data_IF_037709677072
#
_entry.id   IF_037709677072
#
_cell.length_a   1.000
_cell.length_b   1.000
_cell.length_c   1.000
_cell.angle_alpha   90.00
_cell.angle_beta   90.00
_cell.angle_gamma   90.00
#
_symmetry.space_group_name_H-M   'P 1'
#
loop_
_entity.id
_entity.type
_entity.pdbx_description
1 polymer ?
#
# COMPACT_ATOMS: atom_id res chain seq x y z
N UNK A 1 -23.59 16.03 7.83
CA UNK A 1 -24.41 15.96 6.32
C UNK A 1 -24.24 17.14 5.57
N UNK A 2 -23.43 18.32 6.21
CA UNK A 2 -22.97 19.49 4.82
C UNK A 2 -22.41 19.26 3.73
N UNK A 3 -21.51 18.26 3.34
CA UNK A 3 -20.81 17.67 1.79
C UNK A 3 -22.46 17.39 0.94
N UNK A 4 -22.72 16.47 1.37
CA UNK A 4 -23.53 15.66 1.14
C UNK A 4 -25.00 16.24 0.23
N UNK A 5 -25.40 17.37 1.04
CA UNK A 5 -26.13 18.07 0.30
C UNK A 5 -26.37 19.19 -0.79
N UNK A 6 -24.70 19.17 -1.10
CA UNK A 6 -24.55 20.06 -2.37
C UNK A 6 -24.95 19.56 -3.52
N UNK A 7 -25.04 17.98 -3.87
CA UNK A 7 -24.59 16.95 -4.42
C UNK A 7 -26.37 17.02 -5.15
N UNK A 8 -26.47 16.41 -6.17
CA UNK A 8 -28.12 15.71 -6.63
C UNK A 8 -28.31 13.96 -5.90
N UNK A 9 -29.17 14.54 -5.37
CA UNK A 9 -29.95 13.64 -5.10
C UNK A 9 -29.57 11.97 -5.72
N UNK A 10 -29.78 12.48 -6.95
CA UNK A 10 -29.46 11.27 -7.85
C UNK A 10 -27.72 11.37 -8.27
N UNK A 11 -26.88 11.96 -7.85
CA UNK A 11 -25.37 11.70 -7.75
C UNK A 11 -25.31 10.29 -7.15
N UNK A 12 -24.19 9.74 -7.98
CA UNK A 12 -23.73 8.38 -7.27
C UNK A 12 -23.01 8.59 -5.66
N UNK A 13 -22.67 9.23 -5.01
CA UNK A 13 -22.20 9.62 -4.22
C UNK A 13 -23.80 9.84 -3.45
N UNK A 14 -24.57 9.88 -3.33
CA UNK A 14 -26.10 10.23 -2.70
C UNK A 14 -26.74 8.60 -2.68
N UNK A 15 -26.36 8.03 -3.83
CA UNK A 15 -27.54 6.26 -4.58
C UNK A 15 -26.95 5.66 -4.27
N UNK A 16 -25.46 5.55 -4.47
CA UNK A 16 -24.56 3.86 -4.62
C UNK A 16 -23.55 4.00 -2.84
N UNK A 17 -23.50 2.79 -2.59
CA UNK A 17 -22.59 2.43 -1.36
C UNK A 17 -21.26 2.72 -1.81
N UNK A 18 -20.70 3.51 -1.13
CA UNK A 18 -19.13 3.36 -1.39
C UNK A 18 -18.24 2.74 -0.87
N UNK A 19 -17.65 1.61 -1.46
CA UNK A 19 -16.84 0.81 -0.48
C UNK A 19 -15.62 1.37 -0.18
N UNK A 20 -14.64 2.45 -1.58
CA UNK A 20 -13.58 3.11 -1.00
C UNK A 20 -13.34 4.23 -1.83
N UNK A 21 -12.69 5.09 -0.89
CA UNK A 21 -11.99 6.13 -1.60
C UNK A 21 -10.41 6.02 -1.59
N UNK A 22 -9.77 6.61 -2.75
CA UNK A 22 -8.70 6.17 -2.64
C UNK A 22 -7.53 7.77 -3.86
N UNK A 23 -6.74 8.11 -2.82
CA UNK A 23 -5.98 9.63 -3.67
C UNK A 23 -5.17 9.37 -4.20
N UNK A 24 -4.75 9.59 -5.51
CA UNK A 24 -4.04 9.14 -6.86
C UNK A 24 -3.33 10.25 -7.55
N UNK A 25 -2.28 10.24 -7.65
CA UNK A 25 -1.43 11.07 -8.85
C UNK A 25 -1.80 10.72 -10.43
N UNK A 26 -2.67 11.57 -11.10
CA UNK A 26 -3.64 10.96 -11.92
C UNK A 26 -3.62 9.67 -12.31
N UNK A 27 -3.10 8.34 -12.77
CA UNK A 27 -3.12 7.21 -12.39
C UNK A 27 -2.50 6.48 -11.29
N UNK A 28 -1.44 7.08 -10.75
CA UNK A 28 -1.02 6.21 -9.72
C UNK A 28 -1.36 6.05 -8.38
N UNK A 29 -1.17 5.39 -7.32
CA UNK A 29 -1.75 5.23 -6.10
C UNK A 29 -0.45 5.88 -5.02
N UNK A 30 -0.91 6.67 -4.40
CA UNK A 30 0.31 7.68 -3.85
C UNK A 30 -0.20 7.25 -2.68
N UNK A 31 0.47 7.90 -1.22
CA UNK A 31 0.62 7.96 -0.10
C UNK A 31 1.40 9.27 0.46
N UNK A 32 2.32 10.02 -1.10
CA UNK A 32 2.32 11.02 -0.40
C UNK A 32 1.44 12.11 -0.79
N UNK A 33 0.54 12.72 -0.05
CA UNK A 33 -0.50 13.33 -0.43
C UNK A 33 -0.50 14.79 -1.06
N UNK A 34 0.86 14.96 -0.70
CA UNK A 34 1.17 16.57 -1.43
C UNK A 34 1.04 16.38 -2.84
N UNK A 35 1.52 15.44 -3.17
CA UNK A 35 1.36 15.23 -4.99
C UNK A 35 -0.26 14.54 -5.61
N UNK A 36 -1.02 14.32 -4.57
CA UNK A 36 -2.52 14.04 -4.71
C UNK A 36 -3.20 15.25 -5.82
N UNK A 37 -3.77 14.53 -6.68
CA UNK A 37 -4.35 15.84 -7.95
C UNK A 37 -5.93 14.52 -8.11
N UNK A 38 -6.19 13.72 -7.96
CA UNK A 38 -7.05 12.63 -8.15
C UNK A 38 -7.74 12.09 -7.07
N UNK A 39 -8.98 11.65 -7.15
CA UNK A 39 -9.88 10.02 -6.11
C UNK A 39 -10.21 9.86 -7.05
N UNK A 40 -10.45 8.07 -7.28
CA UNK A 40 -11.01 7.14 -7.48
C UNK A 40 -11.98 6.80 -5.96
N UNK A 41 -12.93 6.93 -6.71
CA UNK A 41 -14.32 5.94 -5.53
C UNK A 41 -14.86 5.20 -6.37
N UNK A 42 -14.76 3.84 -5.77
CA UNK A 42 -15.30 2.91 -6.01
C UNK A 42 -17.06 2.14 -5.62
N UNK A 43 -17.68 1.81 -5.89
CA UNK A 43 -18.84 1.62 -5.56
C UNK A 43 -19.25 -0.45 -5.02
N UNK A 44 -20.17 -0.45 -4.59
CA UNK A 44 -20.51 -1.61 -4.33
C UNK A 44 -21.38 -2.46 -5.22
N UNK A 45 -21.56 -2.02 -6.37
CA UNK A 45 -22.15 -2.11 -7.63
C UNK A 45 -20.95 -2.66 -8.77
N UNK A 46 -19.50 -2.40 -8.35
CA UNK A 46 -18.17 -2.49 -9.10
C UNK A 46 -17.58 -1.24 -9.95
N UNK A 47 -18.99 -0.93 -10.04
CA UNK A 47 -18.61 0.94 -11.04
C UNK A 47 -17.05 1.92 -9.88
N UNK A 48 -16.88 3.22 -10.73
CA UNK A 48 -15.69 3.53 -10.54
C UNK A 48 -16.44 5.00 -11.01
N UNK A 49 -16.26 6.16 -10.22
CA UNK A 49 -16.05 7.36 -10.47
C UNK A 49 -14.53 7.89 -10.71
N UNK A 50 -14.37 8.59 -10.90
CA UNK A 50 -12.94 9.55 -11.00
C UNK A 50 -13.19 11.29 -10.74
N UNK A 51 -12.63 12.09 -10.03
CA UNK A 51 -12.74 13.84 -9.39
C UNK A 51 -11.33 13.84 -8.94
N UNK A 52 -11.09 15.15 -10.01
CA UNK A 52 -9.78 15.92 -9.80
C UNK A 52 -9.71 16.72 -8.76
N UNK A 53 -8.39 16.73 -7.89
CA UNK A 53 -8.71 17.60 -6.69
C UNK A 53 -7.81 18.89 -6.65
N UNK A 54 -8.04 19.88 -6.53
CA UNK A 54 -7.56 20.72 -5.90
C UNK A 54 -7.26 21.38 -4.18
N UNK A 55 -5.84 21.25 -4.32
CA UNK A 55 -4.95 21.20 -2.59
C UNK A 55 -5.97 22.32 -1.90
N UNK A 56 -6.45 22.29 -1.19
CA UNK A 56 -6.60 22.98 0.02
C UNK A 56 -5.92 24.07 1.06
N UNK A 57 -5.56 25.18 1.45
CA UNK A 57 -4.94 25.89 2.20
C UNK A 57 -5.96 25.40 3.87
N UNK A 58 -7.03 24.49 4.13
CA UNK A 58 -7.48 24.68 5.19
C UNK A 58 -7.26 22.93 5.78
N UNK A 59 -7.15 23.04 6.60
CA UNK A 59 -6.99 21.51 7.44
C UNK A 59 -5.76 21.56 8.37
N UNK A 60 -5.27 20.71 9.12
CA UNK A 60 -4.11 20.40 10.11
C UNK A 60 -3.38 19.93 8.87
N UNK A 61 -1.72 20.41 9.31
CA UNK A 61 -0.44 20.42 8.92
C UNK A 61 -0.37 18.73 8.29
N UNK A 62 -0.69 17.58 9.44
CA UNK A 62 -0.41 16.56 8.79
C UNK A 62 -2.14 15.93 8.38
N UNK A 63 -2.97 16.64 8.43
CA UNK A 63 -4.38 16.18 7.65
C UNK A 63 -4.66 17.06 6.50
N UNK A 64 -4.18 16.62 5.53
CA UNK A 64 -4.92 17.29 4.43
C UNK A 64 -5.71 17.53 3.52
N UNK A 65 -6.50 18.60 3.45
CA UNK A 65 -7.58 18.48 3.15
C UNK A 65 -7.77 18.43 1.48
N UNK A 66 -8.83 18.48 0.45
CA UNK A 66 -8.62 18.90 -0.94
C UNK A 66 -10.00 19.41 -1.31
N UNK A 67 -10.52 19.85 -1.77
CA UNK A 67 -11.57 20.65 -3.00
C UNK A 67 -11.69 19.25 -3.95
N UNK A 68 -12.98 18.12 -4.50
CA UNK A 68 -13.08 17.74 -5.16
C UNK A 68 -13.78 18.94 -6.17
N UNK A 69 -12.95 19.08 -7.17
CA UNK A 69 -12.78 20.37 -8.36
C UNK A 69 -14.63 20.36 -8.89
N UNK A 70 -14.70 18.83 -9.54
CA UNK A 70 -16.16 19.15 -10.11
C UNK A 70 -16.94 19.20 -9.31
N UNK A 71 -17.25 18.66 -8.12
CA UNK A 71 -18.39 19.13 -7.08
C UNK A 71 -18.12 20.02 -6.20
N UNK A 72 -17.22 20.98 -5.77
CA UNK A 72 -17.36 22.06 -4.84
C UNK A 72 -17.66 21.91 -3.53
N UNK A 73 -17.15 20.02 -3.39
CA UNK A 73 -16.90 19.43 -2.00
C UNK A 73 -15.58 19.37 -1.53
N UNK A 74 -15.19 18.99 0.32
CA UNK A 74 -14.70 18.58 0.80
C UNK A 74 -14.16 16.86 0.70
N UNK A 75 -12.78 16.81 0.64
CA UNK A 75 -12.27 15.37 0.30
C UNK A 75 -11.08 15.63 1.83
N UNK A 76 -11.29 15.06 2.61
CA UNK A 76 -9.69 14.56 3.29
C UNK A 76 -9.48 13.08 3.42
N UNK A 77 -8.62 12.49 3.08
CA UNK A 77 -7.67 11.27 3.01
C UNK A 77 -7.67 10.24 4.41
N UNK A 78 -8.04 9.05 4.59
CA UNK A 78 -7.69 8.52 5.65
C UNK A 78 -5.97 8.36 5.75
N UNK A 79 -5.65 9.17 6.14
CA UNK A 79 -3.69 8.94 6.26
C UNK A 79 -3.07 10.34 6.45
N UNK A 80 -2.43 10.16 7.51
CA UNK A 80 -1.77 11.36 8.22
C UNK A 80 -0.35 11.38 7.38
N UNK A 81 -0.24 12.42 7.52
CA UNK A 81 1.20 12.31 7.11
C UNK A 81 2.06 13.34 8.01
N UNK A 82 3.77 12.25 7.96
CA UNK A 82 4.25 12.00 8.90
C UNK A 82 5.40 12.02 8.61
N UNK A 83 6.53 12.64 9.38
CA UNK A 83 7.96 11.73 8.97
C UNK A 83 8.01 11.00 9.30
N UNK A 84 8.09 9.74 8.71
CA UNK A 84 8.28 8.57 9.04
C UNK A 84 10.04 8.23 8.41
N UNK A 85 10.86 8.75 7.86
CA UNK A 85 11.75 8.78 7.61
C UNK A 85 12.90 7.88 8.26
N UNK A 86 12.71 7.86 9.58
CA UNK A 86 13.76 7.16 10.29
C UNK A 86 12.98 5.94 10.33
N UNK A 87 11.83 5.53 10.61
CA UNK A 87 11.23 4.22 10.37
C UNK A 87 11.26 3.34 9.43
N UNK A 88 10.87 4.06 7.76
CA UNK A 88 11.17 3.75 6.46
C UNK A 88 12.93 3.27 6.69
N UNK A 89 13.59 4.09 7.25
CA UNK A 89 15.27 3.88 7.43
C UNK A 89 15.58 2.27 8.13
N UNK A 90 15.03 2.05 9.18
CA UNK A 90 14.88 0.98 9.80
C UNK A 90 14.99 -0.04 9.18
N UNK A 91 13.48 -0.15 8.51
CA UNK A 91 12.87 -1.07 7.85
C UNK A 91 13.36 -1.47 6.42
N UNK A 92 13.96 -0.81 6.13
CA UNK A 92 14.75 -0.23 4.97
C UNK A 92 16.51 -1.52 5.07
N UNK A 93 17.08 -1.42 6.36
CA UNK A 93 17.78 -1.86 6.72
C UNK A 93 17.67 -2.90 6.76
N UNK A 94 16.76 -3.68 7.51
CA UNK A 94 16.32 -5.08 7.97
C UNK A 94 16.22 -5.64 6.95
N UNK A 95 15.16 -5.40 5.58
CA UNK A 95 14.61 -6.33 4.35
C UNK A 95 16.13 -6.02 3.57
N UNK A 96 16.89 -5.16 3.61
CA UNK A 96 18.50 -5.19 2.70
C UNK A 96 19.36 -5.82 3.19
N UNK A 97 19.42 -6.49 3.94
CA UNK A 97 19.77 -7.90 4.90
C UNK A 97 19.55 -8.94 4.34
N UNK A 98 18.55 -9.19 3.50
CA UNK A 98 18.21 -10.60 3.41
C UNK A 98 18.36 -11.31 2.09
N UNK A 99 18.71 -11.64 1.17
CA UNK A 99 19.43 -12.14 0.00
C UNK A 99 18.47 -13.62 -0.32
N UNK A 100 17.70 -13.52 -1.62
CA UNK A 100 17.41 -14.59 -2.13
C UNK A 100 17.41 -16.15 -2.03
N UNK A 101 18.94 -16.09 -1.72
CA UNK A 101 19.70 -17.51 -1.68
C UNK A 101 20.66 -17.61 -0.46
N UNK A 102 19.94 -16.99 0.07
CA UNK A 102 20.40 -16.96 2.15
C UNK A 102 19.60 -17.67 2.99
N UNK A 103 20.68 -18.29 3.90
CA UNK A 103 19.96 -19.40 5.24
C UNK A 103 18.80 -18.47 5.94
N UNK A 104 18.24 -17.81 6.23
CA UNK A 104 17.05 -17.35 6.15
C UNK A 104 15.92 -17.60 5.06
N UNK A 105 15.70 -17.19 4.01
CA UNK A 105 15.11 -17.86 2.93
C UNK A 105 14.96 -19.25 2.74
N UNK A 106 16.13 -19.87 2.87
CA UNK A 106 16.31 -21.40 2.99
C UNK A 106 15.45 -21.93 4.02
N UNK A 107 15.31 -21.40 5.27
CA UNK A 107 14.73 -21.71 6.28
C UNK A 107 13.30 -21.30 6.50
N UNK A 108 13.15 -20.17 5.64
CA UNK A 108 11.25 -19.88 5.79
C UNK A 108 11.01 -20.86 4.61
N UNK A 109 11.32 -21.00 3.46
CA UNK A 109 10.66 -21.95 2.47
C UNK A 109 11.20 -23.46 2.83
N UNK A 110 11.13 -23.73 4.15
CA UNK A 110 11.47 -25.32 4.43
C UNK A 110 12.71 -26.05 3.11
N UNK A 111 13.85 -25.46 2.37
CA UNK A 111 14.87 -25.53 1.37
C UNK A 111 15.64 -25.71 2.03
N UNK A 112 15.81 -27.30 2.63
CA UNK A 112 17.35 -27.41 3.59
C UNK A 112 18.27 -28.16 3.38
N UNK A 113 18.18 -28.88 2.36
CA UNK A 113 18.90 -30.02 1.36
C UNK A 113 19.59 -29.58 0.97
N UNK A 114 20.79 -30.34 0.29
CA UNK A 114 21.67 -29.97 -0.85
C UNK A 114 21.43 -29.65 -2.00
N UNK A 115 20.19 -29.66 -2.51
CA UNK A 115 19.10 -29.35 -3.72
C UNK A 115 18.60 -27.63 -3.48
N UNK A 116 19.30 -27.03 -2.34
CA UNK A 116 18.09 -26.08 -1.84
C UNK A 116 18.38 -24.96 -2.74
N UNK A 117 19.43 -24.66 -3.33
CA UNK A 117 20.22 -23.36 -4.43
C UNK A 117 19.18 -23.51 -5.40
N UNK A 118 18.80 -24.71 -6.58
CA UNK A 118 18.23 -24.82 -7.13
C UNK A 118 16.39 -25.06 -6.90
N UNK A 119 16.23 -25.52 -5.63
CA UNK A 119 14.55 -25.55 -5.39
C UNK A 119 14.23 -24.10 -5.22
N UNK A 120 14.98 -22.83 -4.93
CA UNK A 120 15.10 -21.73 -4.90
C UNK A 120 15.22 -21.08 -6.69
N UNK A 121 15.53 -21.69 -7.12
CA UNK A 121 15.64 -21.10 -9.18
C UNK A 121 14.50 -21.56 -9.49
N UNK A 122 14.15 -22.95 -9.27
CA UNK A 122 12.65 -23.22 -9.54
C UNK A 122 11.55 -22.97 -9.27
N UNK A 123 11.87 -21.94 -8.35
CA UNK A 123 10.28 -20.41 -8.15
C UNK A 123 10.45 -19.13 -9.24
N UNK A 124 11.56 -19.18 -9.98
CA UNK A 124 11.85 -18.27 -11.04
C UNK A 124 11.83 -16.50 -10.32
N UNK A 125 12.44 -16.39 -9.02
CA UNK A 125 12.00 -15.68 -8.41
C UNK A 125 12.73 -14.22 -8.31
N UNK A 126 14.04 -14.56 -9.24
CA UNK A 126 15.57 -13.60 -9.20
C UNK A 126 14.98 -12.26 -9.57
N UNK A 127 14.41 -12.00 -10.69
CA UNK A 127 14.30 -10.61 -11.24
C UNK A 127 12.89 -9.96 -10.60
N UNK A 128 12.10 -10.42 -10.19
CA UNK A 128 11.00 -9.86 -9.26
C UNK A 128 11.37 -9.21 -7.83
N UNK A 129 12.48 -10.21 -7.33
CA UNK A 129 12.77 -10.28 -6.27
C UNK A 129 14.39 -8.81 -6.30
N UNK A 130 15.16 -9.09 -7.15
CA UNK A 130 15.84 -7.64 -7.44
C UNK A 130 14.67 -6.41 -7.80
N UNK A 131 14.01 -6.69 -8.39
CA UNK A 131 12.98 -5.21 -8.74
C UNK A 131 12.81 -4.99 -7.17
N UNK A 132 11.76 -5.61 -6.90
CA UNK A 132 11.72 -5.36 -5.05
C UNK A 132 12.74 -4.65 -4.19
N UNK A 133 14.11 -4.83 -4.74
CA UNK A 133 15.16 -4.39 -3.82
C UNK A 133 15.24 -3.41 -3.85
N UNK A 134 15.69 -3.23 -5.64
CA UNK A 134 15.94 -1.81 -6.24
C UNK A 134 14.76 -0.60 -5.86
N UNK A 135 13.40 -1.38 -5.76
CA UNK A 135 12.39 -0.18 -5.24
C UNK A 135 11.95 -0.40 -3.76
N UNK A 136 12.94 -0.92 -3.11
CA UNK A 136 12.63 -1.33 -1.70
C UNK A 136 12.08 0.28 -0.81
N UNK A 137 13.29 1.23 -1.42
CA UNK A 137 12.94 2.41 -0.45
C UNK A 137 11.15 3.09 -0.49
N UNK A 138 10.42 3.00 -1.77
CA UNK A 138 9.19 3.14 -2.41
C UNK A 138 8.45 2.41 -1.43
N UNK A 139 8.34 1.44 -1.87
CA UNK A 139 7.57 0.39 -1.23
C UNK A 139 7.45 0.12 0.35
N UNK A 140 8.74 0.78 0.85
CA UNK A 140 8.17 0.46 2.57
C UNK A 140 7.94 1.88 3.03
N UNK A 141 7.88 3.13 1.85
CA UNK A 141 7.54 4.19 2.48
C UNK A 141 5.40 3.88 2.15
N UNK A 142 5.49 3.91 1.19
CA UNK A 142 4.06 3.14 1.31
C UNK A 142 3.33 2.21 1.95
N UNK A 143 4.27 1.38 2.60
CA UNK A 143 3.82 0.10 3.23
C UNK A 143 3.50 1.01 4.97
N UNK A 144 4.39 1.68 5.63
CA UNK A 144 4.66 2.33 6.52
C UNK A 144 2.99 3.45 6.79
N UNK A 145 3.14 4.34 5.29
CA UNK A 145 2.08 5.32 5.50
C UNK A 145 0.76 4.11 5.54
N UNK A 146 0.78 2.92 5.23
CA UNK A 146 -0.29 2.20 5.28
C UNK A 146 -0.70 1.61 6.81
N UNK A 147 0.60 1.47 7.48
CA UNK A 147 0.30 1.29 8.83
C UNK A 147 0.15 1.83 9.61
N UNK A 148 0.56 2.55 9.94
CA UNK A 148 0.76 4.24 10.55
C UNK A 148 -0.35 5.53 10.55
N UNK A 149 -1.43 4.84 10.97
CA UNK A 149 -3.09 5.67 10.48
C UNK A 149 -3.17 6.89 11.80
N UNK A 150 -2.33 6.50 12.97
CA UNK A 150 -2.64 7.18 14.28
C UNK A 150 -2.06 8.78 14.23
N UNK A 151 -2.88 9.31 14.92
CA UNK A 151 -2.77 11.12 14.48
C UNK A 151 -1.29 11.52 15.39
N UNK A 152 -1.26 11.07 16.59
CA UNK A 152 -0.08 11.23 17.42
C UNK A 152 1.43 9.72 17.33
N UNK A 153 1.94 10.59 17.54
CA UNK A 153 3.75 10.08 17.07
C UNK A 153 3.32 9.03 18.66
N UNK A 154 3.53 7.44 18.27
CA UNK A 154 3.60 6.75 19.13
C UNK A 154 5.13 5.85 18.98
N UNK A 155 6.15 5.90 19.64
CA UNK A 155 7.30 5.19 19.59
C UNK A 155 6.66 3.57 19.79
N UNK A 156 6.01 3.21 20.63
CA UNK A 156 5.76 1.78 20.88
C UNK A 156 4.41 1.02 19.60
N UNK A 157 3.97 1.99 18.68
CA UNK A 157 3.27 1.51 17.94
C UNK A 157 4.53 1.30 16.56
N UNK A 158 5.31 2.36 16.24
CA UNK A 158 6.63 1.95 15.48
C UNK A 158 7.29 0.95 15.98
N UNK A 159 7.84 0.68 16.78
CA UNK A 159 8.76 -0.18 17.67
C UNK A 159 7.74 -1.80 17.34
N UNK A 160 6.62 -2.09 17.53
CA UNK A 160 5.67 -2.71 17.02
C UNK A 160 5.77 -3.04 15.71
N UNK A 161 6.15 -2.13 14.72
CA UNK A 161 5.52 -2.43 13.23
C UNK A 161 7.44 -3.22 12.72
N UNK A 162 8.07 -2.11 13.20
CA UNK A 162 9.76 -2.78 13.37
C UNK A 162 9.53 -4.25 13.02
N UNK A 163 9.46 -4.30 14.26
CA UNK A 163 9.73 -5.38 15.15
C UNK A 163 8.64 -7.07 14.40
N UNK A 164 7.41 -6.47 14.04
CA UNK A 164 7.15 -7.15 13.12
C UNK A 164 7.47 -7.47 11.70
N UNK A 165 8.25 -6.56 11.36
CA UNK A 165 8.99 -6.78 10.13
C UNK A 165 10.45 -7.56 10.08
N UNK A 166 10.62 -7.37 11.21
CA UNK A 166 12.26 -8.00 11.77
C UNK A 166 11.50 -9.40 11.64
N UNK A 167 10.79 -9.66 12.44
CA UNK A 167 10.71 -11.43 12.51
C UNK A 167 10.13 -12.03 11.38
N UNK A 168 9.61 -11.41 10.39
CA UNK A 168 8.73 -12.11 9.12
C UNK A 168 9.29 -11.20 7.72
N UNK A 169 10.73 -10.96 7.87
CA UNK A 169 11.23 -9.87 6.90
C UNK A 169 11.79 -10.85 5.55
N UNK A 170 11.56 -12.41 5.74
CA UNK A 170 11.68 -13.30 4.83
C UNK A 170 10.31 -13.26 4.00
N UNK A 171 9.26 -13.67 4.46
CA UNK A 171 7.64 -13.82 4.30
C UNK A 171 7.49 -12.28 3.55
N UNK A 172 7.56 -11.49 4.37
CA UNK A 172 7.17 -9.99 3.49
C UNK A 172 8.46 -9.89 2.12
N UNK A 173 9.14 -10.28 2.19
CA UNK A 173 10.30 -9.99 0.62
C UNK A 173 9.50 -10.99 -0.10
N UNK A 174 9.27 -12.21 -0.17
CA UNK A 174 8.31 -13.30 -0.71
C UNK A 174 7.21 -12.56 -0.92
N UNK A 175 6.66 -12.21 -0.19
CA UNK A 175 5.14 -11.33 -0.65
C UNK A 175 4.97 -10.14 -1.71
N UNK A 176 6.21 -9.28 -1.17
CA UNK A 176 6.25 -8.19 -2.25
C UNK A 176 6.44 -8.84 -3.66
N UNK A 177 7.89 -9.93 -3.68
CA UNK A 177 7.83 -10.74 -4.67
C UNK A 177 7.00 -11.36 -5.92
N UNK A 178 6.21 -12.05 -4.58
CA UNK A 178 5.41 -12.49 -5.63
C UNK A 178 3.96 -11.33 -6.17
N UNK A 179 3.80 -10.70 -5.43
CA UNK A 179 2.89 -9.70 -6.05
C UNK A 179 3.47 -9.14 -7.39
N UNK A 180 4.61 -8.70 -7.08
CA UNK A 180 5.23 -7.79 -7.98
C UNK A 180 5.71 -8.26 -9.61
N UNK A 181 5.75 -10.34 -9.42
CA UNK A 181 5.83 -11.30 -10.47
C UNK A 181 4.49 -11.44 -10.89
N UNK A 182 3.50 -11.99 -10.18
CA UNK A 182 2.20 -12.42 -10.82
C UNK A 182 1.29 -10.77 -11.44
N UNK A 183 1.35 -9.78 -10.46
CA UNK A 183 0.40 -8.46 -10.90
C UNK A 183 0.75 -7.58 -11.38
N UNK A 184 2.06 -7.92 -12.11
CA UNK A 184 3.17 -6.38 -12.77
C UNK A 184 2.42 -6.01 -14.30
N UNK A 185 1.10 -6.22 -13.77
CA UNK A 185 0.22 -5.90 -15.44
C UNK A 185 -0.41 -4.34 -14.91
N UNK A 186 -0.24 -3.56 -16.36
CA UNK A 186 -1.09 -2.43 -15.59
C UNK A 186 -2.50 -2.92 -16.90
N UNK A 187 -3.43 -2.28 -16.01
CA UNK A 187 -4.61 -2.70 -16.64
C UNK A 187 -5.52 -1.33 -16.94
N UNK A 188 -5.47 -0.76 -18.54
CA UNK A 188 -6.45 0.15 -18.71
C UNK A 188 -5.02 1.27 -17.87
N UNK A 189 -6.07 2.43 -17.63
CA UNK A 189 -4.75 3.80 -17.70
C UNK A 189 -4.35 3.44 -16.06
N UNK A 190 -5.22 3.12 -15.14
CA UNK A 190 -4.83 2.77 -13.95
C UNK A 190 -4.09 1.47 -13.30
N UNK A 191 -2.90 2.24 -12.37
CA UNK A 191 -1.87 0.71 -11.50
C UNK A 191 -2.61 -0.24 -10.82
N UNK A 192 -3.21 -0.81 -11.61
CA UNK A 192 -4.21 -1.61 -10.41
C UNK A 192 -3.03 -2.66 -9.42
N UNK A 193 -1.84 -2.96 -10.16
CA UNK A 193 -0.92 -3.59 -8.75
C UNK A 193 -0.50 -2.96 -7.46
N UNK A 194 -0.75 -1.59 -7.35
CA UNK A 194 -0.57 -0.72 -6.28
C UNK A 194 -1.39 -0.82 -5.52
N UNK A 195 -2.87 -0.67 -6.06
CA UNK A 195 -3.87 -0.62 -4.94
C UNK A 195 -4.16 -1.83 -4.85
N UNK A 196 -3.97 -3.16 -5.86
CA UNK A 196 -3.80 -4.57 -5.21
C UNK A 196 -2.72 -4.65 -3.95
N UNK A 197 -1.54 -3.81 -3.86
CA UNK A 197 -0.66 -3.94 -2.74
C UNK A 197 -1.20 -3.28 -1.48
N UNK A 198 -1.26 -2.68 -1.43
CA UNK A 198 -1.36 -1.29 -0.45
C UNK A 198 -2.78 -0.55 -0.39
N UNK A 199 -3.75 -1.12 -1.12
CA UNK A 199 -5.30 -0.65 -0.49
C UNK A 199 -6.11 -1.92 -0.71
N UNK A 200 -6.05 -2.84 -0.10
CA UNK A 200 -6.69 -4.11 0.23
C UNK A 200 -8.90 -3.63 0.41
N UNK A 201 -8.59 -2.52 1.42
CA UNK A 201 -10.47 -1.96 1.33
C UNK A 201 -10.92 -1.66 -0.10
N UNK A 202 -9.59 -1.07 -1.28
CA UNK A 202 -10.41 -1.03 -2.50
C UNK A 202 -11.06 -2.12 -2.88
N UNK A 203 -10.64 -3.59 -2.70
CA UNK A 203 -11.64 -4.38 -2.50
C UNK A 203 -12.49 -4.96 -1.88
N UNK A 204 -13.07 -4.06 -0.75
CA UNK A 204 -14.00 -4.47 0.18
C UNK A 204 -13.16 -5.43 1.44
N UNK A 205 -11.98 -5.47 1.38
CA UNK A 205 -11.24 -5.77 2.44
C UNK A 205 -10.22 -4.98 3.27
N UNK A 206 -10.68 -4.85 4.87
CA UNK A 206 -9.93 -4.54 5.86
C UNK A 206 -8.88 -5.45 6.77
N UNK A 207 -7.94 -5.53 6.02
CA UNK A 207 -6.71 -6.37 6.36
C UNK A 207 -5.63 -5.16 6.30
N UNK A 208 -4.81 -5.39 7.45
CA UNK A 208 -3.24 -5.02 7.75
C UNK A 208 -2.51 -5.37 6.28
N UNK A 209 -2.04 -4.43 5.63
CA UNK A 209 -1.36 -4.35 4.03
C UNK A 209 -0.08 -5.62 4.48
N UNK A 210 0.77 -5.37 5.77
CA UNK A 210 1.36 -5.91 6.24
C UNK A 210 1.42 -7.30 6.75
N UNK A 211 -0.05 -7.52 7.23
CA UNK A 211 -0.13 -8.90 7.16
C UNK A 211 -0.36 -9.43 6.31
N UNK A 212 -1.04 -9.23 5.18
CA UNK A 212 -1.46 -9.36 4.05
C UNK A 212 -0.25 -9.98 3.24
N UNK A 213 0.79 -9.00 3.51
CA UNK A 213 2.37 -9.41 2.52
C UNK A 213 2.77 -10.63 3.29
N UNK A 214 3.12 -10.52 4.13
CA UNK A 214 3.43 -11.74 5.58
C UNK A 214 2.43 -12.95 4.74
N UNK A 215 1.69 -13.19 4.90
CA UNK A 215 0.36 -13.83 4.55
C UNK A 215 1.29 -14.79 3.72
N UNK A 216 1.09 -13.55 2.59
CA UNK A 216 0.86 -14.48 1.14
C UNK A 216 2.75 -15.04 0.63
N UNK A 217 3.59 -14.17 1.22
CA UNK A 217 4.68 -14.61 1.49
C UNK A 217 5.24 -16.08 2.44
N UNK A 218 3.94 -16.18 3.23
CA UNK A 218 4.21 -17.71 4.13
C UNK A 218 3.32 -18.67 3.43
N UNK A 219 2.94 -18.73 2.48
CA UNK A 219 1.41 -19.88 1.84
C UNK A 219 2.57 -20.72 1.36
N UNK A 220 4.05 -20.61 0.77
CA UNK A 220 4.85 -21.51 0.34
C UNK A 220 5.69 -22.40 0.85
N UNK A 221 5.29 -23.02 2.14
CA UNK A 221 5.59 -23.74 2.98
C UNK A 221 5.63 -25.00 2.27
#
# INVERSE_FOLDING_TARGET
>A
VYQGNKLNKEHHLNTKEVLSVTAMNNNEFITNLDEANKIIVHYADGTKDYFNLSSSSEGLSNVKEYTITDLGIKYTPNIVQKDNTTLVNDIKSILESVELQSQTMYQHLNRLGDYRVNAIKDLYLEESFTDVKENLTNLITKLVQNEEHQLNDSPAARQMIRDKVEKNKAALLLGLTYLNRYYGVKFGDVNIKELMLFKPDFYGEKVSVLDRLIEIGSKEN
#
